data_IF_605727428282
#
_entry.id   IF_605727428282
#
_cell.length_a   1.000
_cell.length_b   1.000
_cell.length_c   1.000
_cell.angle_alpha   90.00
_cell.angle_beta   90.00
_cell.angle_gamma   90.00
#
_symmetry.space_group_name_H-M   'P 1'
#
loop_
_entity.id
_entity.type
_entity.pdbx_description
1 polymer ?
#
# COMPACT_ATOMS: atom_id res chain seq x y z
N UNK A 1 -33.05 -1.00 -11.44
CA UNK A 1 -31.21 -0.90 -10.72
C UNK A 1 -31.22 -0.58 -9.22
N UNK A 2 -30.83 -1.33 -8.88
CA UNK A 2 -30.38 -1.27 -6.84
C UNK A 2 -28.79 -0.69 -6.88
N UNK A 3 -29.68 0.32 -6.48
CA UNK A 3 -28.16 1.21 -5.87
C UNK A 3 -27.44 0.35 -4.67
N UNK A 4 -26.28 -0.16 -4.98
CA UNK A 4 -25.30 -0.81 -3.88
C UNK A 4 -25.22 0.90 -3.20
N UNK A 5 -25.25 1.04 -1.97
CA UNK A 5 -24.60 1.61 -0.86
C UNK A 5 -23.10 1.20 -0.87
N UNK A 6 -22.06 2.41 -1.24
CA UNK A 6 -20.45 2.50 -1.35
C UNK A 6 -20.90 3.11 0.22
N UNK A 7 -20.65 2.35 1.28
CA UNK A 7 -19.98 2.51 2.12
C UNK A 7 -18.72 2.55 2.62
N UNK A 8 -18.72 4.01 2.60
CA UNK A 8 -17.31 4.81 2.52
C UNK A 8 -17.17 4.31 4.01
N UNK A 9 -15.78 3.63 4.32
CA UNK A 9 -15.67 3.61 5.76
C UNK A 9 -14.42 4.45 6.08
N UNK A 10 -15.33 5.60 6.27
CA UNK A 10 -14.18 6.69 6.83
C UNK A 10 -14.78 6.73 8.78
N UNK A 11 -13.52 6.76 9.23
CA UNK A 11 -13.82 6.93 10.71
C UNK A 11 -13.35 5.43 11.63
N UNK A 12 -12.73 6.26 12.85
CA UNK A 12 -12.51 5.62 14.29
C UNK A 12 -11.70 4.73 14.69
N UNK A 13 -10.63 5.07 15.46
CA UNK A 13 -10.57 4.82 16.83
C UNK A 13 -9.60 6.28 17.43
N UNK A 14 -10.71 7.16 18.08
CA UNK A 14 -10.17 7.84 19.64
C UNK A 14 -10.24 6.93 20.57
N UNK A 15 -9.13 6.31 21.10
CA UNK A 15 -9.28 6.14 22.26
C UNK A 15 -8.24 6.41 23.16
N UNK A 16 -8.18 7.47 23.62
CA UNK A 16 -7.70 8.01 25.20
C UNK A 16 -7.92 6.81 26.30
N UNK A 17 -7.34 6.16 26.12
CA UNK A 17 -6.53 5.11 27.40
C UNK A 17 -5.58 5.90 27.96
N UNK A 18 -5.26 6.59 29.30
CA UNK A 18 -3.93 7.38 29.72
C UNK A 18 -3.25 6.01 29.59
N UNK A 19 -1.73 6.43 29.64
CA UNK A 19 -0.83 5.81 29.28
C UNK A 19 -0.02 4.96 30.92
N UNK A 20 -0.19 3.96 30.61
CA UNK A 20 0.27 3.26 32.22
C UNK A 20 2.47 3.36 31.62
N UNK A 21 2.81 3.92 33.17
CA UNK A 21 4.52 4.45 32.41
C UNK A 21 5.59 3.34 32.36
N UNK A 22 5.45 1.88 31.81
CA UNK A 22 6.09 0.57 31.58
C UNK A 22 6.16 0.02 30.02
N UNK A 23 5.54 0.75 29.27
CA UNK A 23 5.93 0.09 28.08
C UNK A 23 7.04 0.84 27.18
N UNK A 24 8.01 -0.55 26.75
CA UNK A 24 8.85 -0.24 26.56
C UNK A 24 8.97 0.52 24.89
N UNK A 25 9.84 1.71 24.43
CA UNK A 25 10.04 2.53 24.04
C UNK A 25 10.32 1.81 22.39
N UNK A 26 10.08 0.37 22.41
CA UNK A 26 10.37 0.01 21.26
C UNK A 26 9.18 -0.09 20.43
N UNK A 27 7.79 0.03 20.60
CA UNK A 27 6.51 -0.60 20.63
C UNK A 27 5.85 0.57 19.42
N UNK A 28 6.40 1.55 19.53
CA UNK A 28 5.80 3.00 18.22
C UNK A 28 5.98 2.26 17.16
N UNK A 29 7.01 1.90 16.34
CA UNK A 29 7.19 0.96 15.52
C UNK A 29 6.10 0.14 14.64
N UNK A 30 5.97 -0.59 15.68
CA UNK A 30 5.17 -1.97 15.41
C UNK A 30 3.79 -1.68 15.63
N UNK A 31 3.10 -0.33 15.64
CA UNK A 31 2.13 0.48 15.94
C UNK A 31 1.67 0.78 14.51
N UNK A 32 2.91 1.54 14.26
CA UNK A 32 3.05 2.30 13.09
C UNK A 32 2.45 1.77 12.11
N UNK A 33 3.37 0.20 11.65
CA UNK A 33 3.62 -0.71 11.38
C UNK A 33 2.00 -1.34 10.67
N UNK A 34 1.74 -1.88 11.99
CA UNK A 34 0.09 -1.99 12.31
C UNK A 34 -0.88 -1.18 11.72
N UNK A 35 -0.70 0.11 11.92
CA UNK A 35 -1.82 1.57 11.29
C UNK A 35 -1.95 0.93 9.90
N UNK A 36 -0.27 1.01 9.24
CA UNK A 36 -0.37 0.84 7.78
C UNK A 36 -0.82 -0.28 7.22
N UNK A 37 -0.78 -1.47 7.50
CA UNK A 37 -0.68 -2.94 7.47
C UNK A 37 -1.98 -3.11 7.38
N UNK A 38 -3.11 -2.54 7.97
CA UNK A 38 -4.41 -2.92 8.69
C UNK A 38 -5.48 -2.02 7.63
N UNK A 39 -4.82 -0.97 6.66
CA UNK A 39 -5.68 -0.09 6.00
C UNK A 39 -5.06 -0.78 4.75
N UNK A 40 -3.99 -1.51 4.22
CA UNK A 40 -3.42 -1.86 2.88
C UNK A 40 -3.82 -3.19 2.61
N UNK A 41 -4.16 -4.06 4.13
CA UNK A 41 -5.02 -5.21 3.61
C UNK A 41 -6.83 -5.69 2.89
N UNK A 42 -6.86 -4.07 3.05
CA UNK A 42 -8.73 -4.05 2.04
C UNK A 42 -8.25 -3.48 1.04
N UNK A 43 -6.54 -2.97 0.10
CA UNK A 43 -6.73 -2.21 -1.14
C UNK A 43 -6.97 -2.66 -2.03
N UNK A 44 -7.23 -4.67 -2.46
CA UNK A 44 -7.82 -5.43 -3.21
C UNK A 44 -9.54 -4.58 -3.25
N UNK A 45 -10.54 -4.04 -2.30
CA UNK A 45 -11.22 -3.46 -2.39
C UNK A 45 -11.65 -2.66 -3.24
N UNK A 46 -10.64 -1.65 -3.66
CA UNK A 46 -10.66 -0.74 -4.92
C UNK A 46 -11.73 -1.54 -6.47
N UNK A 47 -11.24 -2.81 -6.54
CA UNK A 47 -11.08 -3.67 -7.42
C UNK A 47 -12.23 -4.12 -7.80
N UNK A 48 -13.51 -4.06 -6.56
CA UNK A 48 -14.93 -4.23 -6.95
C UNK A 48 -14.95 -2.97 -7.55
N UNK A 49 -14.68 -2.13 -7.77
CA UNK A 49 -15.28 -0.56 -8.41
C UNK A 49 -14.53 -0.21 -9.36
N UNK A 50 -13.37 -0.60 -9.41
CA UNK A 50 -12.13 0.06 -10.76
C UNK A 50 -11.55 -1.26 -11.09
N UNK A 51 -11.14 -1.24 -12.16
CA UNK A 51 -10.37 -2.46 -13.27
C UNK A 51 -9.10 -1.66 -13.72
N UNK A 52 -7.87 -1.85 -12.63
CA UNK A 52 -6.79 -1.44 -13.22
C UNK A 52 -5.88 -2.87 -14.19
N UNK A 53 -6.88 -3.06 -14.50
CA UNK A 53 -5.74 -4.52 -15.89
C UNK A 53 -5.70 -5.43 -14.71
N UNK A 54 -5.54 -6.96 -15.72
CA UNK A 54 -5.25 -8.00 -14.71
C UNK A 54 -3.88 -7.90 -13.86
N UNK A 55 -3.13 -7.61 -14.46
CA UNK A 55 -1.78 -7.94 -14.04
C UNK A 55 -1.48 -6.46 -12.43
N UNK A 56 -2.01 -5.57 -12.87
CA UNK A 56 -2.31 -4.94 -11.74
C UNK A 56 -2.70 -5.53 -10.86
N UNK A 57 -4.28 -5.72 -11.07
CA UNK A 57 -4.87 -6.71 -9.79
C UNK A 57 -4.23 -7.51 -9.43
N UNK A 58 -4.02 -8.74 -9.71
CA UNK A 58 -3.45 -9.69 -9.08
C UNK A 58 -2.12 -9.26 -8.45
N UNK A 59 -1.18 -8.35 -8.53
CA UNK A 59 -0.41 -7.41 -7.80
C UNK A 59 -1.17 -7.20 -6.52
N UNK A 60 -2.18 -6.50 -6.58
CA UNK A 60 -2.87 -5.44 -5.84
C UNK A 60 -3.64 -6.45 -4.74
N UNK A 61 -4.24 -7.94 -5.02
CA UNK A 61 -4.75 -9.46 -3.90
C UNK A 61 -3.33 -9.56 -3.18
N UNK A 62 -2.17 -9.25 -4.24
CA UNK A 62 -0.33 -10.19 -3.53
C UNK A 62 -0.51 -9.16 -2.61
N UNK A 63 -0.63 -7.96 -2.39
CA UNK A 63 -0.23 -7.00 -1.42
C UNK A 63 -1.42 -7.05 -0.08
N UNK A 64 -2.53 -7.11 -0.50
CA UNK A 64 -3.90 -7.06 0.54
C UNK A 64 -3.56 -8.10 0.85
N UNK A 65 -2.95 -9.46 0.57
CA UNK A 65 -2.74 -11.15 1.39
C UNK A 65 -1.61 -10.96 2.12
N UNK A 66 -0.65 -10.73 2.06
CA UNK A 66 -0.03 -10.31 2.98
C UNK A 66 0.18 -9.32 3.53
N UNK A 67 -0.44 -7.85 3.49
CA UNK A 67 -0.85 -7.02 4.49
C UNK A 67 -1.64 -7.77 5.92
N UNK A 68 -2.62 -8.50 5.30
CA UNK A 68 -3.33 -9.18 6.30
C UNK A 68 -2.40 -10.17 7.45
N UNK A 69 -1.54 -10.62 6.70
CA UNK A 69 -0.67 -11.65 7.05
C UNK A 69 -0.25 -11.16 8.25
N UNK A 70 0.69 -9.56 7.92
CA UNK A 70 1.35 -8.94 8.69
C UNK A 70 0.21 -8.66 9.89
N UNK A 71 -0.57 -8.36 9.55
CA UNK A 71 -1.24 -7.40 10.64
C UNK A 71 -2.23 -8.63 11.79
N UNK A 72 -2.72 -9.44 11.32
CA UNK A 72 -2.93 -11.01 11.95
C UNK A 72 -1.64 -11.46 12.95
N UNK A 73 -0.60 -11.34 12.20
CA UNK A 73 0.75 -11.66 12.86
C UNK A 73 0.98 -10.88 14.39
N UNK A 74 0.88 -8.88 14.09
CA UNK A 74 1.18 -8.14 15.02
C UNK A 74 0.28 -8.12 16.26
N UNK A 75 -1.33 -8.51 15.71
CA UNK A 75 -2.40 -8.69 16.79
C UNK A 75 -1.94 -9.84 17.83
N UNK A 76 -1.39 -11.25 16.91
CA UNK A 76 -0.72 -11.93 17.44
C UNK A 76 -0.21 -11.70 18.90
N UNK A 77 1.28 -11.07 17.70
CA UNK A 77 2.12 -10.57 18.90
C UNK A 77 1.72 -9.58 20.17
N UNK A 78 0.77 -8.50 19.88
CA UNK A 78 0.08 -8.18 20.96
C UNK A 78 -0.60 -8.72 21.94
N UNK A 79 -1.39 -9.81 21.41
CA UNK A 79 -2.16 -10.81 22.35
C UNK A 79 -1.60 -12.09 23.12
N UNK A 80 -0.50 -12.01 22.48
CA UNK A 80 0.97 -13.07 23.35
C UNK A 80 2.01 -11.78 24.45
N UNK A 81 1.52 -10.77 24.31
CA UNK A 81 2.33 -10.06 24.91
C UNK A 81 3.96 -9.72 24.88
N UNK A 82 4.33 -10.07 23.61
CA UNK A 82 5.35 -9.40 22.76
C UNK A 82 5.32 -8.17 22.19
N UNK A 83 4.40 -7.46 22.05
CA UNK A 83 3.94 -6.04 21.98
C UNK A 83 3.00 -6.15 22.60
N UNK A 84 3.45 -4.57 23.93
CA UNK A 84 2.44 -3.99 24.60
C UNK A 84 0.99 -3.81 24.03
N UNK A 85 1.57 -2.69 22.84
CA UNK A 85 0.59 -1.80 22.08
C UNK A 85 0.60 -1.51 20.71
N UNK A 86 -0.29 -1.35 20.20
CA UNK A 86 0.02 -1.51 18.59
C UNK A 86 -1.10 0.03 18.00
N UNK A 87 -1.48 0.69 19.42
CA UNK A 87 -1.71 2.05 19.16
C UNK A 87 -0.38 3.02 19.11
N UNK A 88 -0.02 3.93 18.43
CA UNK A 88 0.73 4.92 18.11
C UNK A 88 1.08 5.58 19.52
N UNK A 89 1.76 5.68 20.30
CA UNK A 89 1.79 6.64 21.23
C UNK A 89 2.44 8.23 20.43
N UNK A 90 1.31 9.32 21.13
CA UNK A 90 2.05 10.49 21.17
C UNK A 90 2.13 11.24 20.41
N UNK A 91 1.86 10.40 18.85
CA UNK A 91 1.93 11.87 17.62
C UNK A 91 1.60 12.76 17.92
N UNK A 92 2.38 14.14 17.52
CA UNK A 92 1.32 15.45 17.17
C UNK A 92 0.17 15.44 16.63
N UNK A 93 -1.13 16.05 17.18
CA UNK A 93 -2.45 16.13 16.42
C UNK A 93 -2.09 16.27 15.69
N UNK A 94 -1.48 17.76 14.83
CA UNK A 94 -1.14 18.23 13.76
C UNK A 94 -0.43 17.36 12.08
N UNK A 95 0.27 16.41 12.88
CA UNK A 95 0.41 14.79 12.20
C UNK A 95 -0.45 13.77 11.93
N UNK A 96 -0.99 13.89 12.87
CA UNK A 96 -2.47 12.36 12.62
C UNK A 96 -3.08 13.16 11.70
N UNK A 97 -3.56 14.24 11.61
CA UNK A 97 -4.48 14.97 10.74
C UNK A 97 -3.92 15.40 9.41
N UNK A 98 -2.39 15.63 9.00
CA UNK A 98 -1.78 15.45 8.24
C UNK A 98 -1.82 14.29 7.72
N UNK A 99 -1.40 13.58 8.38
CA UNK A 99 -1.46 11.72 7.41
C UNK A 99 -3.00 11.29 7.23
N UNK A 100 -4.01 11.54 7.93
CA UNK A 100 -5.39 11.46 7.38
C UNK A 100 -5.44 12.12 6.10
N UNK A 101 -5.23 13.42 6.16
CA UNK A 101 -5.74 14.54 4.59
C UNK A 101 -4.56 13.60 3.52
N UNK A 102 -3.56 12.86 3.44
CA UNK A 102 -2.97 12.91 2.51
C UNK A 102 -3.50 11.62 2.13
N UNK A 103 -3.88 10.40 3.27
CA UNK A 103 -5.15 9.35 3.17
C UNK A 103 -6.14 9.54 2.02
N UNK A 104 -6.84 10.81 2.63
CA UNK A 104 -7.86 10.66 2.12
C UNK A 104 -7.75 11.40 0.45
N UNK A 105 -6.72 11.97 0.45
CA UNK A 105 -6.76 12.91 -0.49
C UNK A 105 -6.36 11.50 -1.85
N UNK A 106 -5.30 10.77 -1.74
CA UNK A 106 -5.46 9.80 -2.59
C UNK A 106 -6.41 8.44 -2.76
N UNK A 107 -6.69 8.17 -1.28
CA UNK A 107 -8.09 7.79 -1.80
C UNK A 107 -9.10 8.51 -2.60
N UNK A 108 -9.30 9.76 -2.51
CA UNK A 108 -10.44 10.63 -3.74
C UNK A 108 -9.84 10.13 -5.17
N UNK A 109 -8.20 10.31 -5.23
CA UNK A 109 -7.19 10.58 -6.51
C UNK A 109 -7.38 9.23 -7.07
N UNK A 110 -7.07 8.02 -6.44
CA UNK A 110 -7.76 6.60 -7.13
C UNK A 110 -9.53 6.35 -7.34
N UNK A 111 -10.65 7.16 -6.28
CA UNK A 111 -11.39 6.85 -6.83
C UNK A 111 -11.95 7.46 -7.99
N UNK A 112 -11.36 8.60 -8.05
CA UNK A 112 -12.09 9.28 -9.41
C UNK A 112 -11.02 9.37 -10.84
N UNK A 113 -9.92 8.84 -10.44
CA UNK A 113 -9.10 8.53 -11.58
C UNK A 113 -9.61 7.30 -12.24
N UNK A 114 -9.43 7.21 -14.09
CA UNK A 114 -9.94 6.32 -15.10
C UNK A 114 -8.94 5.96 -15.70
N UNK A 115 -9.03 4.34 -16.22
CA UNK A 115 -8.44 3.69 -16.96
C UNK A 115 -6.73 3.51 -16.66
N UNK A 116 -5.60 4.35 -17.33
CA UNK A 116 -4.73 4.46 -17.46
C UNK A 116 -4.11 5.26 -16.34
N UNK A 117 -4.59 6.59 -15.99
CA UNK A 117 -4.31 7.53 -14.76
C UNK A 117 -4.68 6.61 -13.27
N UNK A 118 -5.47 6.01 -13.16
CA UNK A 118 -5.99 5.08 -12.07
C UNK A 118 -4.68 3.95 -12.32
N UNK A 119 -4.34 2.75 -13.16
CA UNK A 119 -3.74 2.07 -12.79
C UNK A 119 -1.99 2.44 -12.10
N UNK A 120 -1.68 3.72 -13.23
CA UNK A 120 -0.78 4.67 -12.34
C UNK A 120 -0.64 5.41 -11.18
N UNK A 121 -1.77 5.68 -10.33
CA UNK A 121 -1.69 6.65 -9.37
C UNK A 121 -1.73 5.19 -8.00
N UNK A 122 -2.30 4.16 -8.81
CA UNK A 122 -2.68 2.92 -7.55
C UNK A 122 -1.17 2.37 -7.78
N UNK A 123 -0.35 2.33 -8.71
CA UNK A 123 0.91 1.44 -8.65
C UNK A 123 1.40 1.94 -7.87
N UNK A 124 2.04 4.09 -8.17
CA UNK A 124 2.46 5.05 -7.31
C UNK A 124 2.30 5.03 -5.56
N UNK A 125 1.17 4.91 -5.41
CA UNK A 125 0.41 4.79 -4.12
C UNK A 125 0.96 3.66 -3.14
N UNK A 126 1.07 2.42 -4.07
CA UNK A 126 1.07 1.19 -3.56
C UNK A 126 2.66 1.24 -3.19
N UNK A 127 3.56 1.43 -3.93
CA UNK A 127 5.00 1.49 -4.57
C UNK A 127 5.46 2.15 -3.05
N UNK A 128 5.14 3.78 -2.89
CA UNK A 128 5.61 4.83 -1.72
C UNK A 128 4.91 3.71 -0.30
N UNK A 129 3.74 3.24 -0.49
CA UNK A 129 3.15 2.19 1.23
C UNK A 129 4.83 1.35 1.23
N UNK A 130 4.57 0.53 0.30
CA UNK A 130 5.12 -0.78 0.50
C UNK A 130 6.86 -0.28 0.46
N UNK A 131 7.43 0.44 0.17
CA UNK A 131 8.85 0.81 0.32
C UNK A 131 8.61 1.52 1.93
N UNK A 132 7.97 2.55 2.20
CA UNK A 132 7.80 2.78 3.87
C UNK A 132 7.91 1.38 4.58
N UNK A 133 7.05 0.50 4.38
CA UNK A 133 6.50 -0.56 5.41
C UNK A 133 7.69 -1.40 5.24
N UNK A 134 8.92 -1.58 4.39
CA UNK A 134 10.30 -1.88 4.46
C UNK A 134 11.44 -1.35 4.81
N UNK A 135 11.15 -0.57 4.59
CA UNK A 135 12.35 0.73 5.62
C UNK A 135 12.09 0.08 6.84
N UNK A 136 10.46 0.15 7.58
CA UNK A 136 9.96 0.24 8.81
C UNK A 136 10.36 -1.05 9.52
N UNK A 137 10.28 -2.24 8.55
CA UNK A 137 10.22 -3.60 9.00
C UNK A 137 11.80 -3.93 9.28
N UNK A 138 12.40 -3.22 8.68
CA UNK A 138 14.04 -3.10 8.93
C UNK A 138 14.05 -2.14 10.18
N UNK A 139 13.57 -1.00 10.03
CA UNK A 139 14.14 -0.25 11.72
C UNK A 139 13.68 -1.44 12.80
N UNK A 140 12.35 -1.66 13.00
CA UNK A 140 12.04 -2.29 14.16
C UNK A 140 13.06 -3.21 14.08
N UNK A 141 13.35 -4.51 12.85
CA UNK A 141 14.33 -5.73 13.00
C UNK A 141 15.97 -4.68 13.99
N UNK A 142 16.07 -4.10 13.73
CA UNK A 142 17.39 -3.10 14.50
C UNK A 142 17.18 -2.76 15.62
N UNK A 143 15.90 -2.62 16.32
CA UNK A 143 15.69 -1.92 17.76
C UNK A 143 15.51 -3.16 18.73
N UNK A 144 14.23 -4.26 18.30
CA UNK A 144 14.21 -5.30 18.87
C UNK A 144 15.20 -6.13 19.55
N UNK A 145 15.54 -6.93 20.72
CA UNK A 145 16.55 -7.73 20.99
C UNK A 145 16.16 -9.59 20.87
N UNK A 146 14.36 -9.42 20.85
CA UNK A 146 13.46 -10.54 20.26
C UNK A 146 14.72 -11.38 18.83
N UNK A 147 15.24 -12.40 18.75
CA UNK A 147 15.51 -12.88 17.77
C UNK A 147 14.79 -13.46 17.22
N UNK A 148 13.31 -13.70 17.54
CA UNK A 148 12.20 -14.52 16.49
C UNK A 148 11.54 -13.20 16.35
N UNK A 149 11.52 -11.95 16.32
CA UNK A 149 10.56 -10.93 15.80
C UNK A 149 11.57 -10.76 14.39
N UNK A 150 12.72 -10.31 15.09
CA UNK A 150 13.97 -9.61 14.11
C UNK A 150 13.82 -10.59 13.22
N UNK A 151 13.73 -12.04 12.87
CA UNK A 151 13.72 -12.99 11.81
C UNK A 151 12.59 -13.04 10.84
N UNK A 152 11.27 -12.62 11.91
CA UNK A 152 9.98 -11.94 11.17
C UNK A 152 10.04 -10.99 10.10
N UNK A 153 10.51 -10.03 10.94
CA UNK A 153 10.50 -8.66 10.50
C UNK A 153 10.89 -8.59 8.60
N UNK A 154 12.41 -8.85 8.94
CA UNK A 154 13.55 -9.07 8.17
C UNK A 154 12.79 -10.29 7.07
N UNK A 155 12.20 -11.10 7.09
CA UNK A 155 11.23 -11.94 6.37
C UNK A 155 10.54 -10.94 5.21
N UNK A 156 9.64 -9.95 6.87
CA UNK A 156 8.47 -8.51 5.55
C UNK A 156 9.40 -7.89 5.08
N UNK A 157 10.54 -7.43 6.02
CA UNK A 157 10.97 -6.45 4.95
C UNK A 157 11.51 -6.97 3.10
N UNK A 158 12.33 -7.84 3.07
CA UNK A 158 12.12 -8.54 1.87
C UNK A 158 11.39 -8.66 1.01
N UNK A 159 9.83 -9.54 1.76
CA UNK A 159 8.27 -9.71 1.00
C UNK A 159 7.85 -7.87 0.48
N UNK A 160 8.57 -7.16 1.37
CA UNK A 160 7.82 -5.85 0.90
C UNK A 160 8.98 -5.16 -0.39
N UNK A 161 9.71 -5.50 -0.39
CA UNK A 161 10.66 -5.15 -1.25
C UNK A 161 10.43 -5.83 -2.69
N UNK A 162 10.07 -7.21 -2.62
CA UNK A 162 10.04 -8.63 -3.08
C UNK A 162 8.52 -7.65 -4.27
N UNK A 163 7.56 -7.26 -3.24
CA UNK A 163 6.32 -6.59 -4.01
C UNK A 163 6.10 -5.33 -4.70
N UNK A 164 7.24 -4.28 -3.96
CA UNK A 164 7.90 -3.14 -4.42
C UNK A 164 8.37 -3.24 -5.85
N UNK A 165 9.54 -4.62 -6.18
CA UNK A 165 9.90 -4.43 -7.49
C UNK A 165 9.51 -5.14 -8.45
N UNK A 166 8.28 -5.95 -8.07
CA UNK A 166 6.80 -6.11 -9.11
C UNK A 166 6.59 -4.98 -9.73
N UNK A 167 5.62 -4.26 -8.70
CA UNK A 167 5.00 -2.65 -8.89
C UNK A 167 5.91 -1.95 -9.69
N UNK A 168 7.32 -1.66 -9.94
CA UNK A 168 8.35 -1.12 -10.36
C UNK A 168 8.27 -1.27 -11.61
N UNK A 169 8.59 -2.82 -12.30
CA UNK A 169 8.30 -3.64 -13.41
C UNK A 169 6.74 -3.48 -14.06
N UNK A 170 5.75 -3.34 -13.31
CA UNK A 170 4.42 -2.88 -13.66
C UNK A 170 4.80 -1.44 -14.52
N UNK A 171 5.35 -0.92 -14.25
CA UNK A 171 5.32 0.61 -14.79
C UNK A 171 6.15 0.59 -15.98
N UNK A 172 7.60 -0.21 -15.93
CA UNK A 172 8.24 -0.45 -16.78
C UNK A 172 7.50 -0.78 -18.38
N UNK A 173 6.85 -2.43 -17.82
CA UNK A 173 6.47 -2.80 -18.70
C UNK A 173 5.42 -2.11 -19.78
N UNK A 174 4.88 -0.97 -19.36
CA UNK A 174 3.84 0.12 -20.08
C UNK A 174 4.50 0.77 -20.99
N UNK A 175 5.83 1.26 -20.17
CA UNK A 175 6.75 2.11 -21.32
C UNK A 175 7.10 1.92 -22.61
N UNK A 176 7.25 0.49 -22.67
CA UNK A 176 7.31 -0.55 -23.73
C UNK A 176 6.65 -0.78 -24.80
N UNK A 177 5.28 -0.61 -24.06
CA UNK A 177 4.25 -1.37 -25.33
C UNK A 177 3.78 0.61 -26.06
N UNK A 178 3.94 1.76 -25.45
CA UNK A 178 3.67 3.03 -26.08
C UNK A 178 4.42 3.27 -27.39
N UNK A 179 5.66 2.15 -27.79
CA UNK A 179 6.58 2.90 -28.63
C UNK A 179 6.74 1.68 -30.27
N UNK A 180 5.33 1.67 -30.27
CA UNK A 180 5.14 1.17 -31.48
C UNK A 180 4.72 2.05 -32.39
N UNK A 181 5.26 2.55 -33.86
CA UNK A 181 4.76 2.42 -35.47
C UNK A 181 4.33 4.19 -35.42
N UNK A 182 5.08 4.89 -36.26
CA UNK A 182 4.51 5.91 -36.58
C UNK A 182 3.60 5.31 -37.93
N UNK A 183 2.81 5.82 -38.24
CA UNK A 183 1.38 5.92 -39.39
C UNK A 183 2.19 5.40 -40.44
N UNK A 184 2.60 4.45 -41.67
CA UNK A 184 2.76 4.17 -42.54
C UNK A 184 2.02 5.22 -43.61
N UNK A 185 3.24 5.98 -44.43
CA UNK A 185 3.19 7.34 -44.80
C UNK A 185 2.70 6.21 -46.49
N UNK A 186 1.01 5.60 -47.13
CA UNK A 186 0.93 5.39 -48.78
C UNK A 186 0.96 6.88 -49.45
N UNK A 187 2.38 6.02 -49.99
CA UNK A 187 2.57 6.57 -50.84
C UNK A 187 1.40 6.71 -52.18
N UNK A 188 1.20 7.52 -52.50
CA UNK A 188 0.74 7.46 -53.74
C UNK A 188 0.85 7.08 -55.17
N UNK A 189 0.70 6.35 -55.90
CA UNK A 189 1.00 6.29 -57.29
C UNK A 189 1.03 7.45 -58.10
N UNK A 190 2.24 7.88 -58.51
CA UNK A 190 1.70 8.79 -59.65
C UNK A 190 1.26 8.51 -60.85
N UNK A 191 0.33 9.61 -61.28
CA UNK A 191 -0.33 9.55 -62.68
C UNK A 191 0.55 8.65 -63.94
N UNK A 192 0.43 7.60 -64.53
CA UNK A 192 1.44 7.67 -66.04
C UNK A 192 0.75 8.85 -67.27
N UNK A 193 1.79 9.26 -67.78
CA UNK A 193 1.67 10.36 -68.41
C UNK A 193 1.53 9.57 -69.87
N UNK A 194 0.23 9.78 -70.60
CA UNK A 194 0.05 9.52 -72.17
C UNK A 194 0.59 10.58 -73.29
#
# INVERSE_FOLDING_TARGET
MKKIPVLLFLSLFLSACAPKPDAAAGDDGFALLYSITSQQQNVDKLLWIKDPGAATEAWVEQIATFNQAVTKQLEAWRDGGQVSSLTARGLPSAEIEARERATRRTTGELLFSQDVDLRISLILAQLKALGYCADLSYAIGQETSDEAIKTTVANWDTRFKELNAKGMALLENKATTTEATPPATTQSPAPARK
#
